data_IF_896521045870
#
_entry.id   IF_896521045870
#
_cell.length_a   1.000
_cell.length_b   1.000
_cell.length_c   1.000
_cell.angle_alpha   90.00
_cell.angle_beta   90.00
_cell.angle_gamma   90.00
#
_symmetry.space_group_name_H-M   'P 1'
#
loop_
_entity.id
_entity.type
_entity.pdbx_description
1 polymer ?
#
# COMPACT_ATOMS: atom_id res chain seq x y z
N UNK A 1 26.90 -53.48 4.72
CA UNK A 1 25.96 -52.91 4.44
C UNK A 1 25.59 -51.81 5.14
N UNK A 2 25.96 -50.92 3.93
CA UNK A 2 26.87 -49.34 3.90
C UNK A 2 25.91 -48.15 2.99
N UNK A 3 24.80 -49.28 2.83
CA UNK A 3 23.65 -47.92 1.58
C UNK A 3 22.98 -46.89 2.41
N UNK A 4 22.46 -47.51 3.56
CA UNK A 4 21.80 -46.39 3.71
C UNK A 4 21.58 -45.03 4.49
N UNK A 5 22.90 -45.03 4.72
CA UNK A 5 23.39 -43.09 5.10
C UNK A 5 23.27 -42.30 3.68
N UNK A 6 23.42 -42.86 2.38
CA UNK A 6 23.48 -41.62 1.41
C UNK A 6 22.13 -41.09 0.86
N UNK A 7 21.59 -42.38 1.13
CA UNK A 7 19.96 -42.34 0.40
C UNK A 7 18.96 -41.09 1.63
N UNK A 8 19.41 -41.09 2.74
CA UNK A 8 18.61 -39.94 3.78
C UNK A 8 19.16 -38.67 3.58
N UNK A 9 20.62 -38.52 3.48
CA UNK A 9 20.86 -36.84 3.18
C UNK A 9 20.68 -36.55 1.53
N UNK A 10 20.62 -37.57 0.78
CA UNK A 10 19.55 -36.83 -0.86
C UNK A 10 18.25 -36.69 -0.66
N UNK A 11 17.25 -37.30 0.79
CA UNK A 11 16.19 -36.84 0.64
C UNK A 11 15.97 -35.80 1.54
N UNK A 12 17.00 -35.03 2.41
CA UNK A 12 17.00 -34.10 3.17
C UNK A 12 17.19 -32.96 2.10
N UNK A 13 18.28 -33.33 0.84
CA UNK A 13 18.71 -31.79 0.22
C UNK A 13 18.03 -31.91 -0.93
N UNK A 14 16.88 -33.10 -1.00
CA UNK A 14 15.84 -32.66 -2.42
C UNK A 14 14.75 -32.17 -1.18
N UNK A 15 14.70 -32.38 -0.22
CA UNK A 15 13.58 -31.62 0.81
C UNK A 15 13.84 -30.44 1.04
N UNK A 16 15.08 -29.92 0.69
CA UNK A 16 15.54 -28.22 0.97
C UNK A 16 15.60 -27.76 -0.22
N UNK A 17 15.46 -28.25 -1.25
CA UNK A 17 15.36 -27.38 -2.41
C UNK A 17 13.62 -27.57 -2.64
N UNK A 18 13.22 -28.02 -2.55
CA UNK A 18 11.11 -27.86 -2.14
C UNK A 18 10.68 -26.67 -1.51
N UNK A 19 11.32 -26.33 -0.45
CA UNK A 19 10.93 -25.01 0.15
C UNK A 19 11.10 -24.28 -0.84
N UNK A 20 10.36 -23.83 -1.55
CA UNK A 20 9.78 -22.55 -2.42
C UNK A 20 9.73 -21.76 -1.51
N UNK A 21 10.83 -21.01 -2.30
CA UNK A 21 11.25 -19.35 -1.93
C UNK A 21 9.71 -18.88 -2.84
N UNK A 22 8.67 -19.18 -2.28
CA UNK A 22 7.11 -18.48 -1.54
C UNK A 22 7.96 -17.20 -1.68
N UNK A 23 8.59 -16.36 -2.32
CA UNK A 23 8.99 -15.16 -2.92
C UNK A 23 7.92 -14.50 -2.02
N UNK A 24 8.82 -13.97 -0.31
CA UNK A 24 7.42 -13.04 0.56
C UNK A 24 7.25 -11.90 -0.45
N UNK A 25 6.38 -11.94 -1.68
CA UNK A 25 6.03 -11.10 -2.36
C UNK A 25 5.98 -9.54 -1.64
N UNK A 26 6.77 -8.71 -1.82
CA UNK A 26 7.01 -8.06 -1.15
C UNK A 26 6.49 -7.14 -0.30
N UNK A 27 6.31 -6.96 0.73
CA UNK A 27 5.20 -6.25 1.69
C UNK A 27 5.68 -5.07 2.06
N UNK A 28 5.70 -3.94 1.22
CA UNK A 28 6.40 -2.46 1.56
C UNK A 28 5.73 -1.73 2.94
N UNK A 29 6.42 -2.13 4.08
CA UNK A 29 5.96 -1.64 5.49
C UNK A 29 5.93 -0.21 5.41
N UNK A 30 4.91 0.54 6.39
CA UNK A 30 4.34 1.72 6.62
C UNK A 30 5.48 2.49 7.38
N UNK A 31 6.41 2.58 6.92
CA UNK A 31 7.55 3.23 8.06
C UNK A 31 7.30 4.59 8.35
N UNK A 32 5.99 5.42 8.51
CA UNK A 32 5.88 6.40 8.84
C UNK A 32 4.65 6.45 9.46
N UNK A 33 4.03 5.74 9.66
CA UNK A 33 2.98 4.88 10.58
C UNK A 33 3.52 5.66 12.22
N UNK A 34 2.48 6.08 12.76
CA UNK A 34 2.97 6.60 14.30
C UNK A 34 3.66 7.98 14.18
N UNK A 35 3.92 8.71 13.03
CA UNK A 35 4.55 9.62 12.87
C UNK A 35 4.00 11.00 12.04
N UNK A 36 3.10 10.23 10.53
CA UNK A 36 2.85 11.18 9.69
C UNK A 36 0.93 10.76 9.99
N UNK A 37 0.89 9.38 10.27
CA UNK A 37 -0.79 9.49 11.48
C UNK A 37 -0.74 8.45 11.67
N UNK A 38 -1.87 7.88 12.40
CA UNK A 38 -2.24 7.06 13.92
C UNK A 38 -1.51 5.70 13.53
N UNK A 39 -0.85 5.07 14.29
CA UNK A 39 -0.02 3.74 13.80
C UNK A 39 -1.10 2.75 14.04
N UNK A 40 -1.80 3.02 15.78
CA UNK A 40 -3.49 2.02 15.61
C UNK A 40 -4.58 2.24 14.73
N UNK A 41 -4.41 1.17 14.09
CA UNK A 41 -6.27 0.65 13.02
C UNK A 41 -6.88 1.43 13.53
N UNK A 42 -7.12 1.18 15.00
CA UNK A 42 -8.55 2.19 15.54
C UNK A 42 -8.82 3.28 15.26
N UNK A 43 -7.89 3.84 16.07
CA UNK A 43 -7.53 5.64 15.36
C UNK A 43 -7.61 5.77 14.70
N UNK A 44 -6.68 5.34 13.94
CA UNK A 44 -6.49 5.91 12.29
C UNK A 44 -8.22 6.01 11.83
N UNK A 45 -8.27 4.58 11.57
CA UNK A 45 -9.52 4.98 11.54
C UNK A 45 -10.61 5.51 11.41
N UNK A 46 -11.19 5.76 12.85
CA UNK A 46 -11.80 6.87 13.34
C UNK A 46 -11.39 8.53 13.05
N UNK A 47 -10.30 8.25 13.22
CA UNK A 47 -9.32 10.17 12.49
C UNK A 47 -10.09 10.64 11.10
N UNK A 48 -9.92 9.26 10.33
CA UNK A 48 -10.39 9.67 8.86
C UNK A 48 -11.59 9.31 8.99
N UNK A 49 -12.77 8.64 9.55
CA UNK A 49 -14.23 8.82 9.34
C UNK A 49 -14.66 10.40 9.75
N UNK A 50 -13.83 10.56 10.85
CA UNK A 50 -14.19 11.90 11.60
C UNK A 50 -13.89 13.37 10.32
N UNK A 51 -12.58 13.03 9.46
CA UNK A 51 -12.15 13.87 8.57
C UNK A 51 -13.25 13.95 7.23
N UNK A 52 -13.81 12.45 7.18
CA UNK A 52 -14.12 12.44 6.30
C UNK A 52 -16.13 12.85 6.39
N UNK A 53 -16.34 12.74 7.67
CA UNK A 53 -17.72 13.01 8.16
C UNK A 53 -18.00 14.96 8.12
N UNK A 54 -16.74 15.03 8.78
CA UNK A 54 -16.51 17.14 8.94
C UNK A 54 -16.41 17.76 7.37
N UNK A 55 -15.71 16.80 6.02
CA UNK A 55 -15.78 16.89 4.48
C UNK A 55 -17.10 17.66 4.11
N UNK A 56 -16.86 18.99 3.41
CA UNK A 56 -18.39 19.31 2.86
C UNK A 56 -17.80 19.59 1.42
N UNK A 57 -17.57 18.77 0.67
CA UNK A 57 -17.16 19.32 -0.34
C UNK A 57 -18.12 19.81 -1.72
N UNK A 58 -17.87 20.94 -2.74
CA UNK A 58 -19.32 21.47 -3.30
C UNK A 58 -19.59 20.34 -4.70
N UNK A 59 -20.62 20.17 -4.84
CA UNK A 59 -20.70 18.70 -5.91
C UNK A 59 -19.77 19.22 -7.42
N UNK A 60 -19.05 18.15 -7.83
CA UNK A 60 -18.64 18.23 -9.13
C UNK A 60 -19.07 17.72 -10.01
N UNK A 61 -19.26 18.70 -11.51
CA UNK A 61 -20.31 18.73 -12.74
C UNK A 61 -19.35 17.82 -13.18
N UNK A 62 -19.93 16.50 -13.87
CA UNK A 62 -19.06 15.57 -14.72
C UNK A 62 -18.80 14.30 -13.94
N UNK A 63 -17.33 13.67 -14.69
CA UNK A 63 -17.16 12.44 -14.10
C UNK A 63 -15.66 12.51 -13.27
N UNK A 64 -15.36 12.47 -12.17
CA UNK A 64 -14.17 12.87 -11.52
C UNK A 64 -13.01 11.58 -11.85
N UNK A 65 -12.13 11.83 -12.59
CA UNK A 65 -10.78 10.77 -13.27
C UNK A 65 -9.74 10.90 -12.26
N UNK A 66 -9.52 12.33 -11.69
CA UNK A 66 -8.44 12.40 -10.67
C UNK A 66 -8.64 13.67 -10.01
N UNK A 67 -8.24 12.96 -8.58
CA UNK A 67 -7.98 14.25 -7.29
C UNK A 67 -6.15 14.86 -7.14
N UNK A 68 -6.35 16.12 -7.05
CA UNK A 68 -5.00 16.50 -6.68
C UNK A 68 -5.45 16.75 -4.90
N UNK A 69 -4.28 16.19 -3.81
CA UNK A 69 -4.36 16.17 -3.06
C UNK A 69 -3.59 16.36 -2.06
N UNK A 70 -3.26 17.31 -0.88
CA UNK A 70 -2.34 17.44 0.36
C UNK A 70 -1.89 16.57 1.02
N UNK A 71 -0.38 16.14 0.86
CA UNK A 71 0.82 14.93 1.42
C UNK A 71 1.39 15.39 2.60
N UNK A 72 1.13 16.08 3.77
CA UNK A 72 1.79 16.25 5.30
C UNK A 72 0.97 15.05 5.98
N UNK A 73 1.46 15.45 6.99
CA UNK A 73 1.40 14.30 8.35
C UNK A 73 -0.25 14.76 8.27
N UNK A 74 -1.01 13.78 8.77
CA UNK A 74 -3.13 13.94 8.86
C UNK A 74 -3.32 15.23 9.79
N UNK A 75 -2.40 15.30 10.95
CA UNK A 75 -2.90 16.69 11.62
C UNK A 75 -2.87 17.79 10.83
N UNK A 76 -2.36 17.91 9.84
CA UNK A 76 -1.97 19.33 9.21
C UNK A 76 -3.08 19.09 7.64
N UNK A 77 -2.96 18.16 7.00
CA UNK A 77 -3.45 18.37 5.96
C UNK A 77 -4.99 17.20 5.77
N UNK A 78 -4.94 15.93 6.53
CA UNK A 78 -6.16 15.34 6.29
C UNK A 78 -7.19 15.63 5.79
N UNK A 79 -7.52 16.82 6.93
CA UNK A 79 -8.78 17.40 6.99
C UNK A 79 -9.22 17.95 5.25
N UNK A 80 -8.36 18.70 5.15
CA UNK A 80 -8.23 19.33 3.29
C UNK A 80 -8.26 17.81 2.50
N UNK A 81 -7.63 17.14 2.48
CA UNK A 81 -7.59 15.85 1.51
C UNK A 81 -8.90 15.45 1.70
N UNK A 82 -9.54 15.01 2.78
CA UNK A 82 -10.90 14.58 3.09
C UNK A 82 -12.38 15.19 2.40
N UNK A 83 -11.75 16.48 1.67
CA UNK A 83 -12.87 16.96 0.49
C UNK A 83 -12.84 16.18 -0.79
N UNK A 84 -11.46 15.96 -1.30
CA UNK A 84 -11.61 15.39 -2.42
C UNK A 84 -12.19 14.08 -2.31
N UNK A 85 -11.36 13.12 -0.97
CA UNK A 85 -11.76 11.73 -0.97
C UNK A 85 -13.24 11.51 -0.65
N UNK A 86 -13.81 12.40 -0.11
CA UNK A 86 -15.43 12.60 -0.16
C UNK A 86 -16.10 12.45 -1.53
N UNK A 87 -15.52 12.75 -2.34
CA UNK A 87 -15.73 12.84 -3.35
C UNK A 87 -16.26 11.66 -4.42
N UNK A 88 -15.14 10.85 -4.02
CA UNK A 88 -14.75 9.47 -4.68
C UNK A 88 -15.16 8.73 -3.85
N UNK A 89 -15.62 8.86 -2.39
CA UNK A 89 -16.02 7.32 -1.30
C UNK A 89 -16.84 6.54 -1.41
N UNK A 90 -17.52 6.89 -2.68
CA UNK A 90 -18.88 5.86 -2.88
C UNK A 90 -18.48 5.67 -4.45
N UNK A 91 -18.13 5.81 -5.40
CA UNK A 91 -17.30 5.56 -6.70
C UNK A 91 -16.56 3.58 -6.85
N UNK A 92 -17.31 2.91 -8.06
CA UNK A 92 -16.83 1.70 -7.86
C UNK A 92 -15.45 2.11 -8.60
N UNK A 93 -13.94 2.20 -7.83
CA UNK A 93 -13.24 2.25 -8.44
C UNK A 93 -12.13 0.95 -8.06
N UNK A 94 -12.05 0.58 -9.34
CA UNK A 94 -11.33 -0.92 -9.52
C UNK A 94 -9.55 -0.71 -8.61
N UNK A 95 -9.05 0.25 -9.73
CA UNK A 95 -8.17 0.60 -9.37
C UNK A 95 -7.38 1.73 -9.21
N UNK A 96 -6.09 2.60 -8.31
CA UNK A 96 -6.13 3.48 -8.26
C UNK A 96 -4.28 4.11 -8.25
N UNK A 97 -4.03 5.05 -9.29
CA UNK A 97 -2.65 5.25 -9.63
C UNK A 97 -2.03 6.66 -8.64
N UNK A 98 -1.10 6.52 -7.72
CA UNK A 98 -1.26 7.09 -7.03
C UNK A 98 0.45 7.94 -7.83
N UNK A 99 0.80 9.56 -7.66
CA UNK A 99 1.81 9.86 -7.91
C UNK A 99 2.37 10.66 -6.82
N UNK A 100 3.37 10.96 -6.89
CA UNK A 100 3.83 11.67 -5.20
C UNK A 100 5.50 11.86 -5.86
N UNK A 101 5.87 13.05 -5.24
CA UNK A 101 7.77 13.51 -5.23
C UNK A 101 8.24 12.38 -4.60
N UNK A 102 9.61 11.93 -5.06
CA UNK A 102 10.75 11.65 -3.83
C UNK A 102 11.05 13.25 -2.86
N UNK A 103 11.02 12.50 -1.59
CA UNK A 103 11.73 13.50 -0.63
C UNK A 103 13.01 13.38 -0.08
N UNK A 104 13.57 11.81 -0.27
CA UNK A 104 14.72 11.31 -0.26
C UNK A 104 15.51 11.20 -1.20
N UNK A 105 15.58 11.19 -1.90
CA UNK A 105 16.56 10.64 -3.20
C UNK A 105 15.69 11.56 -4.83
N UNK A 106 17.08 12.12 -5.21
CA UNK A 106 16.49 12.94 -6.58
C UNK A 106 17.39 11.73 -7.16
N UNK A 107 15.95 11.82 -8.54
CA UNK A 107 16.41 10.88 -9.98
C UNK A 107 15.65 11.56 -11.05
N UNK A 108 16.03 11.20 -11.96
CA UNK A 108 15.20 11.09 -13.12
C UNK A 108 14.51 10.12 -13.78
N UNK A 109 13.38 10.53 -14.38
CA UNK A 109 11.82 9.75 -14.55
C UNK A 109 11.46 9.46 -13.21
N UNK A 110 10.95 8.20 -13.54
CA UNK A 110 9.84 7.20 -12.33
C UNK A 110 10.18 6.71 -11.97
N UNK A 111 9.94 6.27 -10.79
CA UNK A 111 10.12 5.04 -9.98
C UNK A 111 8.89 3.84 -9.50
N UNK A 112 8.70 2.91 -9.87
CA UNK A 112 7.43 2.13 -9.56
C UNK A 112 7.78 0.77 -9.07
N UNK A 113 6.74 0.49 -7.92
CA UNK A 113 6.76 -0.88 -7.02
C UNK A 113 5.73 -1.44 -7.79
N UNK A 114 6.71 -2.50 -8.59
CA UNK A 114 6.09 -3.66 -9.47
C UNK A 114 5.47 -5.11 -9.24
N UNK A 115 5.40 -5.41 -7.80
CA UNK A 115 4.99 -6.58 -7.12
C UNK A 115 4.73 -6.48 -5.62
N UNK A 116 4.02 -6.76 -4.91
CA UNK A 116 3.55 -7.42 -3.98
C UNK A 116 2.34 -6.08 -3.10
N UNK A 117 2.90 -6.20 -2.39
CA UNK A 117 1.35 -4.98 -1.54
C UNK A 117 2.23 -4.01 -0.62
N UNK A 118 1.40 -2.75 -0.45
CA UNK A 118 1.68 -1.75 0.41
C UNK A 118 1.04 -2.25 1.61
N UNK A 119 1.43 -2.35 2.68
CA UNK A 119 1.11 -2.30 3.98
C UNK A 119 0.25 -0.82 5.22
N UNK A 120 -0.53 -1.04 5.35
CA UNK A 120 -1.05 0.16 6.34
C UNK A 120 -1.65 -0.57 7.00
N UNK A 121 -1.53 0.53 8.59
CA UNK A 121 -2.31 -0.29 9.71
C UNK A 121 -3.72 -0.81 9.58
N UNK A 122 -4.29 -0.07 8.64
CA UNK A 122 -5.80 -0.53 7.98
C UNK A 122 -6.01 -2.10 7.26
N UNK A 123 -5.06 -2.36 6.61
CA UNK A 123 -4.52 -3.54 5.79
C UNK A 123 -3.70 -3.52 5.02
N UNK A 124 -3.48 -4.53 3.70
CA UNK A 124 -2.74 -4.27 2.55
C UNK A 124 -3.26 -3.92 1.23
N UNK A 125 -3.04 -2.99 0.60
CA UNK A 125 -3.16 -2.68 -0.16
C UNK A 125 -2.53 -3.13 -1.64
N UNK A 126 -3.07 -4.25 -2.63
CA UNK A 126 -2.02 -5.09 -3.59
C UNK A 126 -1.87 -4.40 -4.54
N UNK A 127 -0.43 -4.25 -5.37
CA UNK A 127 -0.24 -3.56 -6.59
C UNK A 127 -0.98 -4.32 -7.97
N UNK A 128 -1.24 -3.41 -8.31
CA UNK A 128 -2.07 -3.75 -9.22
C UNK A 128 -0.94 -4.28 -10.69
N UNK A 129 -0.72 -5.55 -10.64
CA UNK A 129 1.03 -5.58 -11.42
C UNK A 129 0.61 -5.95 -12.95
N UNK A 130 -0.21 -5.72 -13.59
CA UNK A 130 -0.78 -5.85 -14.71
C UNK A 130 -0.22 -4.58 -15.18
N UNK A 131 -1.24 -3.58 -14.21
CA UNK A 131 -0.46 -2.03 -14.52
C UNK A 131 0.92 -1.50 -14.75
N UNK A 132 1.46 -2.57 -14.22
CA UNK A 132 3.10 -1.93 -13.41
C UNK A 132 3.76 -2.90 -14.28
N UNK A 133 3.58 -3.51 -14.87
CA UNK A 133 4.64 -4.06 -15.74
C UNK A 133 5.10 -3.70 -17.41
#
# INVERSE_FOLDING_TARGET
>A
MKIKAAAVVLIFLAAGLLFDTGLAQGIRKPVWAGQFYESDPTRLAYLIDSFLQAANPSSVQGQIVGLVSPHAGYIYSGQIAAHGYQLVRNLDISTVVIIGPSHQVGFEGCSIYLKGSFQTPLGLAAVAEILAG
#
